data_IF_633220006698
#
_entry.id   IF_633220006698
#
_cell.length_a   1.000
_cell.length_b   1.000
_cell.length_c   1.000
_cell.angle_alpha   90.00
_cell.angle_beta   90.00
_cell.angle_gamma   90.00
#
_symmetry.space_group_name_H-M   'P 1'
#
loop_
_entity.id
_entity.type
_entity.pdbx_description
1 polymer ?
#
# COMPACT_ATOMS: atom_id res chain seq x y z
N UNK A 1 25.18 -21.88 -15.16
CA UNK A 1 24.12 -20.81 -14.81
C UNK A 1 23.45 -22.30 -14.00
N UNK A 2 23.06 -21.66 -12.92
CA UNK A 2 21.99 -22.15 -11.61
C UNK A 2 20.89 -22.62 -12.41
N UNK A 3 20.29 -23.27 -12.17
CA UNK A 3 18.69 -23.17 -12.66
C UNK A 3 17.56 -22.14 -11.43
N UNK A 4 16.64 -22.24 -12.09
CA UNK A 4 15.44 -20.98 -11.61
C UNK A 4 15.22 -21.60 -9.97
N UNK A 5 16.19 -21.18 -9.02
CA UNK A 5 15.94 -21.14 -7.76
C UNK A 5 14.12 -20.84 -7.36
N UNK A 6 13.36 -21.29 -7.47
CA UNK A 6 11.95 -20.85 -7.54
C UNK A 6 11.68 -20.98 -5.73
N UNK A 7 11.95 -19.85 -5.65
CA UNK A 7 11.17 -18.64 -4.26
C UNK A 7 9.86 -18.41 -4.23
N UNK A 8 9.42 -19.29 -2.89
CA UNK A 8 8.33 -19.54 -2.42
C UNK A 8 8.04 -18.16 -1.07
N UNK A 9 7.46 -17.17 -1.38
CA UNK A 9 7.01 -16.19 -0.52
C UNK A 9 5.87 -16.35 0.74
N UNK A 10 6.25 -16.85 1.67
CA UNK A 10 4.84 -17.28 2.71
C UNK A 10 4.81 -15.79 2.86
N UNK A 11 3.33 -15.76 2.76
CA UNK A 11 3.08 -14.20 3.77
C UNK A 11 1.51 -15.05 4.76
N UNK A 12 1.68 -13.89 5.61
CA UNK A 12 0.72 -13.97 6.70
C UNK A 12 -0.22 -12.87 6.57
N UNK A 13 -1.38 -13.33 6.62
CA UNK A 13 -2.10 -12.41 6.21
C UNK A 13 -3.66 -12.86 6.49
N UNK A 14 -4.44 -12.09 7.62
CA UNK A 14 -5.72 -12.48 8.38
C UNK A 14 -6.88 -12.40 7.36
N UNK A 15 -7.74 -13.24 6.99
CA UNK A 15 -9.02 -13.34 6.11
C UNK A 15 -10.42 -13.58 7.28
N UNK A 16 -11.14 -12.35 7.04
CA UNK A 16 -11.97 -12.25 8.22
C UNK A 16 -13.40 -12.67 6.81
N UNK A 17 -13.93 -13.12 7.41
CA UNK A 17 -15.44 -14.03 6.85
C UNK A 17 -16.33 -13.62 7.75
N UNK A 18 -17.05 -12.89 6.46
CA UNK A 18 -18.45 -12.64 7.40
C UNK A 18 -19.74 -13.76 7.76
N UNK A 19 -19.92 -13.16 9.28
CA UNK A 19 -21.70 -14.64 9.17
C UNK A 19 -22.56 -14.56 8.49
N UNK A 20 -23.18 -13.56 8.05
CA UNK A 20 -24.01 -13.23 7.55
C UNK A 20 -24.05 -13.52 6.02
N UNK A 21 -23.44 -13.43 5.28
CA UNK A 21 -23.15 -13.17 3.54
C UNK A 21 -22.71 -14.15 3.16
N UNK A 22 -21.48 -14.67 4.26
CA UNK A 22 -20.03 -16.14 3.61
C UNK A 22 -19.25 -15.21 3.07
N UNK A 23 -19.02 -13.70 2.31
CA UNK A 23 -18.27 -12.78 1.94
C UNK A 23 -16.97 -13.08 2.82
N UNK A 24 -15.65 -13.61 2.13
CA UNK A 24 -14.26 -13.36 2.79
C UNK A 24 -13.78 -12.20 2.33
N UNK A 25 -13.74 -11.25 3.27
CA UNK A 25 -12.51 -9.88 3.39
C UNK A 25 -11.05 -10.19 3.72
N UNK A 26 -10.51 -10.19 2.80
CA UNK A 26 -8.78 -10.69 3.24
C UNK A 26 -8.22 -9.00 3.39
N UNK A 27 -7.95 -9.16 5.23
CA UNK A 27 -7.39 -7.96 5.74
C UNK A 27 -6.28 -7.29 4.56
N UNK A 28 -5.92 -6.08 4.77
CA UNK A 28 -5.11 -5.30 4.05
C UNK A 28 -3.82 -5.68 3.99
N UNK A 29 -3.09 -6.03 2.84
CA UNK A 29 -1.74 -6.15 2.70
C UNK A 29 -0.94 -5.56 3.83
N UNK A 30 -0.25 -6.53 5.09
CA UNK A 30 0.46 -5.69 5.94
C UNK A 30 1.34 -4.25 5.95
N UNK A 31 1.67 -4.63 4.18
CA UNK A 31 3.25 -3.76 4.22
C UNK A 31 2.62 -2.69 2.90
N UNK A 32 0.93 -2.60 2.80
CA UNK A 32 0.30 -1.68 2.74
C UNK A 32 0.71 -0.34 3.40
N UNK A 33 0.83 0.71 2.49
CA UNK A 33 0.99 2.38 3.12
C UNK A 33 -0.73 2.84 3.45
N UNK A 34 -0.99 3.29 4.56
CA UNK A 34 -1.78 3.50 5.09
C UNK A 34 -2.64 4.49 3.74
N UNK A 35 -3.87 4.61 3.60
CA UNK A 35 -4.65 5.28 3.20
C UNK A 35 -4.31 5.82 1.37
N UNK A 36 -3.44 4.61 1.48
CA UNK A 36 -2.82 4.35 -0.54
C UNK A 36 -3.06 2.91 -0.68
N UNK A 37 -2.88 2.75 -2.32
CA UNK A 37 -3.35 1.32 -2.69
C UNK A 37 -1.67 1.15 -3.16
N UNK A 38 -0.72 1.37 -2.04
CA UNK A 38 1.25 1.09 -3.01
C UNK A 38 1.37 0.57 -1.72
N UNK A 39 2.87 -0.59 -1.91
CA UNK A 39 2.91 -0.83 -0.16
C UNK A 39 3.98 0.23 0.00
N UNK A 40 4.23 0.35 1.60
CA UNK A 40 5.13 0.83 2.49
C UNK A 40 6.22 1.21 1.50
N UNK A 41 7.27 0.27 1.17
CA UNK A 41 8.48 0.25 0.32
C UNK A 41 8.23 1.13 -0.98
N UNK A 42 7.52 0.94 -1.68
CA UNK A 42 7.00 1.75 -3.05
C UNK A 42 6.76 3.34 -2.34
N UNK A 43 6.06 3.46 -1.37
CA UNK A 43 5.75 4.94 -0.56
C UNK A 43 7.37 5.27 0.03
N UNK A 44 8.03 4.95 0.25
CA UNK A 44 10.08 4.92 0.69
C UNK A 44 10.34 5.73 -0.59
N UNK A 45 10.20 4.32 -1.98
CA UNK A 45 10.52 5.04 -3.04
C UNK A 45 10.13 6.61 -4.15
N UNK A 46 9.03 6.14 -3.88
CA UNK A 46 8.43 6.99 -4.20
C UNK A 46 8.70 8.63 -3.28
N UNK A 47 8.77 8.87 -1.90
CA UNK A 47 9.35 10.22 -1.42
C UNK A 47 11.04 10.51 -1.65
N UNK A 48 11.59 9.27 -2.13
CA UNK A 48 12.88 9.49 -2.41
C UNK A 48 13.47 10.02 -3.91
N UNK A 49 12.14 9.60 -4.24
CA UNK A 49 12.02 10.17 -5.91
C UNK A 49 11.67 11.89 -5.97
N UNK A 50 10.99 12.13 -5.14
CA UNK A 50 10.42 13.22 -4.94
C UNK A 50 11.17 14.16 -4.68
N UNK A 51 12.02 13.54 -3.25
CA UNK A 51 13.30 14.77 -2.44
C UNK A 51 14.42 14.87 -3.64
N UNK A 52 14.57 14.36 -4.93
CA UNK A 52 15.47 14.41 -5.61
C UNK A 52 15.21 15.11 -6.40
N UNK A 53 14.13 15.46 -6.78
CA UNK A 53 13.20 17.06 -7.66
C UNK A 53 12.50 16.05 -8.50
N UNK A 54 12.33 14.88 -8.39
CA UNK A 54 11.49 14.18 -9.67
C UNK A 54 10.09 14.89 -9.43
N UNK A 55 9.56 15.21 -11.32
CA UNK A 55 7.94 15.57 -10.58
C UNK A 55 7.13 14.24 -10.70
N UNK A 56 5.82 14.45 -10.21
CA UNK A 56 4.81 13.36 -9.89
C UNK A 56 4.42 12.90 -11.09
N UNK A 57 4.43 13.76 -12.39
CA UNK A 57 4.50 13.24 -13.68
C UNK A 57 5.70 12.60 -14.25
N UNK A 58 6.69 12.31 -13.52
CA UNK A 58 7.96 11.56 -13.95
C UNK A 58 7.93 10.32 -13.21
N UNK A 59 8.11 10.26 -11.60
CA UNK A 59 7.46 9.18 -11.51
C UNK A 59 5.99 8.69 -11.46
N UNK A 60 5.43 9.32 -12.10
CA UNK A 60 4.09 8.65 -12.74
C UNK A 60 4.65 7.36 -13.68
N UNK A 61 5.55 7.74 -14.91
CA UNK A 61 6.15 7.81 -16.13
C UNK A 61 7.21 6.49 -15.69
N UNK A 62 7.92 6.60 -14.65
CA UNK A 62 8.46 5.77 -14.19
C UNK A 62 8.04 3.96 -13.34
N UNK A 63 6.98 4.91 -12.20
CA UNK A 63 6.61 3.62 -11.54
C UNK A 63 5.08 3.26 -11.66
N UNK A 64 4.73 3.49 -13.05
CA UNK A 64 2.96 3.26 -13.64
C UNK A 64 2.19 4.00 -12.20
N UNK A 65 2.54 4.33 -11.08
CA UNK A 65 1.74 4.84 -10.06
C UNK A 65 0.95 6.15 -10.43
N UNK A 66 -0.52 6.04 -10.50
CA UNK A 66 -1.26 7.02 -10.53
C UNK A 66 -1.16 8.33 -9.61
N UNK A 67 -1.03 9.60 -10.35
CA UNK A 67 -0.60 10.59 -9.60
C UNK A 67 -1.38 10.65 -9.04
N UNK A 68 -2.34 10.62 -8.31
CA UNK A 68 -3.66 10.79 -6.99
C UNK A 68 -2.82 10.04 -5.89
N UNK A 69 -2.15 8.43 -6.17
CA UNK A 69 -1.46 7.99 -4.86
C UNK A 69 -0.14 8.13 -4.75
N UNK A 70 0.77 8.91 -5.77
CA UNK A 70 2.06 9.30 -5.73
C UNK A 70 1.63 10.72 -4.37
N UNK A 71 0.38 11.86 -5.53
CA UNK A 71 0.36 12.80 -4.26
C UNK A 71 -0.03 12.44 -2.72
N UNK A 72 -0.81 11.27 -2.55
CA UNK A 72 -1.31 10.87 -1.19
C UNK A 72 -0.24 10.30 -0.93
N UNK A 73 1.18 9.42 -1.06
CA UNK A 73 2.19 8.69 -0.51
C UNK A 73 3.40 9.76 0.04
N UNK A 74 3.39 11.27 -0.97
CA UNK A 74 4.25 12.24 -0.65
C UNK A 74 3.59 13.06 0.91
N UNK A 75 2.80 12.63 1.33
CA UNK A 75 2.13 12.90 2.44
C UNK A 75 1.73 14.24 3.10
N UNK A 76 0.66 14.85 1.95
CA UNK A 76 0.25 15.95 1.57
C UNK A 76 -1.36 16.09 1.59
N UNK A 77 -1.80 14.74 1.69
CA UNK A 77 -2.69 13.93 2.22
C UNK A 77 -3.72 14.56 3.60
N UNK A 78 -4.39 15.86 3.84
CA UNK A 78 -4.79 16.16 5.25
C UNK A 78 -5.23 15.17 6.22
N UNK A 79 -4.51 14.74 7.10
CA UNK A 79 -4.34 14.16 8.49
C UNK A 79 -6.08 14.31 8.66
N UNK A 80 -7.04 13.47 8.52
CA UNK A 80 -7.95 13.48 9.18
C UNK A 80 -7.34 11.80 9.98
N UNK A 81 -7.30 11.76 11.26
CA UNK A 81 -6.93 10.68 12.05
C UNK A 81 -8.42 10.19 12.02
N UNK A 82 -9.09 8.80 11.03
CA UNK A 82 -10.56 8.41 11.06
C UNK A 82 -10.12 7.83 12.22
N UNK A 83 -11.07 8.15 13.70
CA UNK A 83 -10.99 7.77 14.64
C UNK A 83 -11.05 6.18 14.56
N UNK A 84 -10.62 5.35 15.67
CA UNK A 84 -10.22 3.68 15.23
C UNK A 84 -11.67 3.40 15.67
N UNK A 85 -12.23 2.60 15.11
CA UNK A 85 -13.07 1.84 15.63
C UNK A 85 -13.48 1.29 16.74
N UNK A 86 -14.19 1.64 17.87
CA UNK A 86 -14.04 0.88 18.76
C UNK A 86 -15.30 -0.41 18.21
N UNK A 87 -15.05 -1.73 18.46
CA UNK A 87 -15.62 -2.65 18.90
C UNK A 87 -15.98 -2.98 19.65
N UNK A 88 -17.41 -2.55 20.11
CA UNK A 88 -18.63 -3.16 20.71
C UNK A 88 -18.02 -4.30 21.72
N UNK A 89 -18.13 -4.82 23.02
CA UNK A 89 -17.91 -6.03 23.71
C UNK A 89 -19.67 -6.82 23.27
#
# INVERSE_FOLDING_TARGET
MQPHVRRTFLFDGHRFRCPCFQETVTELNPYRCTGTRITKRAAVWVKSRLSQGLTITGVQKITGIHWNTIRQAEGKANRRPGKPCQMPY
#
